data_IF_661097351885
#
_entry.id   IF_661097351885
#
_cell.length_a   1.000
_cell.length_b   1.000
_cell.length_c   1.000
_cell.angle_alpha   90.00
_cell.angle_beta   90.00
_cell.angle_gamma   90.00
#
_symmetry.space_group_name_H-M   'P 1'
#
loop_
_entity.id
_entity.type
_entity.pdbx_description
1 polymer ?
#
# COMPACT_ATOMS: atom_id res chain seq x y z
N UNK A 1 -25.27 -23.87 5.65
CA UNK A 1 -24.16 -22.99 5.82
C UNK A 1 -22.94 -23.38 5.66
N UNK A 2 -22.20 -22.96 4.90
CA UNK A 2 -21.07 -23.25 4.46
C UNK A 2 -19.92 -22.97 5.54
N UNK A 3 -19.07 -23.43 6.05
CA UNK A 3 -18.43 -22.89 7.09
C UNK A 3 -17.53 -21.44 6.23
N UNK A 4 -16.90 -20.40 6.84
CA UNK A 4 -16.17 -20.08 6.36
C UNK A 4 -14.72 -20.51 6.64
N UNK A 5 -14.17 -21.11 5.61
CA UNK A 5 -13.08 -21.43 6.23
C UNK A 5 -11.81 -20.58 5.44
N UNK A 6 -11.11 -19.86 6.61
CA UNK A 6 -9.94 -19.02 6.59
C UNK A 6 -8.61 -19.71 5.77
N UNK A 7 -8.39 -19.09 4.70
CA UNK A 7 -6.70 -19.72 4.01
C UNK A 7 -5.66 -18.60 4.43
N UNK A 8 -5.11 -18.77 5.77
CA UNK A 8 -4.45 -17.91 6.26
C UNK A 8 -3.05 -17.85 5.59
N UNK A 9 -2.21 -19.00 4.99
CA UNK A 9 -1.32 -18.78 3.83
C UNK A 9 -1.28 -18.11 2.50
N UNK A 10 -2.92 -17.51 1.94
CA UNK A 10 -3.12 -16.76 1.16
C UNK A 10 -3.22 -15.91 1.45
N UNK A 11 -4.07 -15.20 2.65
CA UNK A 11 -4.43 -14.17 2.88
C UNK A 11 -2.97 -13.58 3.00
N UNK A 12 -1.97 -14.14 4.11
CA UNK A 12 -0.62 -13.95 4.67
C UNK A 12 0.41 -13.50 3.02
N UNK A 13 0.26 -14.48 1.87
CA UNK A 13 0.92 -14.17 0.49
C UNK A 13 0.17 -12.41 0.07
N UNK A 14 -1.21 -12.77 0.04
CA UNK A 14 -1.59 -11.49 -0.33
C UNK A 14 -1.39 -10.00 0.23
N UNK A 15 -0.86 -10.08 1.64
CA UNK A 15 -0.21 -8.84 2.43
C UNK A 15 0.75 -8.76 2.10
N UNK A 16 1.68 -10.12 1.64
CA UNK A 16 3.09 -9.56 1.22
C UNK A 16 3.60 -9.02 -0.68
N UNK A 17 1.77 -9.40 -1.60
CA UNK A 17 1.94 -9.08 -2.60
C UNK A 17 1.27 -7.26 -2.21
N UNK A 18 0.43 -7.34 -1.75
CA UNK A 18 0.31 -5.73 -1.10
C UNK A 18 2.13 -5.05 -0.81
N UNK A 19 2.13 -5.37 -0.33
CA UNK A 19 3.67 -4.79 0.03
C UNK A 19 4.68 -4.29 -0.85
N UNK A 20 4.70 -5.11 -2.02
CA UNK A 20 5.11 -5.31 -3.38
C UNK A 20 4.53 -3.87 -4.02
N UNK A 21 3.34 -3.84 -4.28
CA UNK A 21 2.75 -3.13 -4.74
C UNK A 21 2.93 -1.61 -4.20
N UNK A 22 3.11 -1.33 -3.22
CA UNK A 22 3.41 0.04 -2.97
C UNK A 22 4.79 0.21 -3.00
N UNK A 23 5.78 -0.41 -3.45
CA UNK A 23 7.00 -0.32 -4.39
C UNK A 23 6.35 0.07 -6.06
N UNK A 24 5.78 -0.46 -6.43
CA UNK A 24 5.34 -0.49 -7.90
C UNK A 24 4.40 1.13 -8.07
N UNK A 25 4.09 1.70 -6.96
CA UNK A 25 3.32 2.80 -6.88
C UNK A 25 4.44 3.76 -6.54
N UNK A 26 5.56 3.29 -5.85
CA UNK A 26 6.56 4.48 -5.35
C UNK A 26 7.44 4.58 -6.71
N UNK A 27 7.62 3.67 -7.77
CA UNK A 27 8.37 3.57 -8.61
C UNK A 27 8.04 4.70 -9.87
N UNK A 28 6.44 4.04 -10.02
CA UNK A 28 5.84 4.91 -10.98
C UNK A 28 5.60 6.04 -10.44
N UNK A 29 5.20 6.71 -9.47
CA UNK A 29 5.76 8.39 -8.80
C UNK A 29 6.93 8.83 -9.07
N UNK A 30 8.20 8.04 -9.00
CA UNK A 30 9.36 8.34 -9.44
C UNK A 30 9.16 9.00 -11.17
N UNK A 31 8.62 8.03 -12.22
CA UNK A 31 8.84 8.17 -13.19
C UNK A 31 7.89 9.05 -14.14
N UNK A 32 6.87 9.50 -12.68
CA UNK A 32 6.24 11.03 -13.68
C UNK A 32 6.82 12.19 -13.12
N UNK A 33 7.25 11.98 -11.63
CA UNK A 33 8.04 13.05 -11.28
C UNK A 33 9.15 13.79 -12.31
N UNK A 34 9.64 12.36 -12.73
CA UNK A 34 10.93 12.73 -13.75
C UNK A 34 10.13 13.24 -15.25
N UNK A 35 9.84 12.47 -16.16
CA UNK A 35 9.08 13.14 -17.04
C UNK A 35 8.55 14.66 -16.87
N UNK A 36 7.60 14.62 -16.33
CA UNK A 36 7.72 16.47 -15.85
C UNK A 36 8.20 16.94 -15.39
N UNK A 37 9.52 16.81 -14.92
CA UNK A 37 10.80 17.68 -14.57
C UNK A 37 11.27 17.95 -16.02
N UNK A 38 11.61 16.89 -16.60
CA UNK A 38 11.80 17.40 -18.11
C UNK A 38 10.93 18.14 -19.14
N UNK A 39 9.71 18.68 -18.26
CA UNK A 39 8.60 19.18 -19.33
C UNK A 39 8.66 20.60 -18.66
N UNK A 40 9.20 20.82 -17.68
CA UNK A 40 9.17 22.04 -16.89
C UNK A 40 9.13 23.29 -17.12
N UNK A 41 10.12 23.61 -18.43
CA UNK A 41 10.30 24.25 -19.61
C UNK A 41 8.71 24.96 -20.18
N UNK A 42 7.93 23.72 -20.55
CA UNK A 42 6.39 24.00 -20.97
C UNK A 42 5.65 24.58 -19.97
N UNK A 43 6.09 24.52 -19.09
CA UNK A 43 5.03 24.89 -17.76
C UNK A 43 4.39 26.00 -18.05
N UNK A 44 3.19 26.17 -18.68
CA UNK A 44 2.75 27.83 -18.80
C UNK A 44 1.50 27.91 -17.61
N UNK A 45 1.94 28.47 -16.87
CA UNK A 45 0.93 28.65 -15.92
C UNK A 45 -0.64 29.15 -15.51
N UNK A 46 -1.26 29.15 -16.90
CA UNK A 46 -2.48 29.71 -16.83
C UNK A 46 -3.42 28.90 -15.72
N UNK A 47 -3.13 27.88 -15.35
CA UNK A 47 -4.09 27.00 -14.23
C UNK A 47 -3.41 27.67 -12.96
N UNK A 48 -2.43 28.31 -12.57
CA UNK A 48 -2.13 28.81 -11.19
C UNK A 48 -1.41 28.11 -10.29
N UNK A 49 -0.88 26.36 -11.15
CA UNK A 49 0.29 25.81 -9.86
C UNK A 49 1.38 25.89 -10.94
N UNK A 50 2.69 26.34 -10.23
CA UNK A 50 4.02 26.83 -11.07
C UNK A 50 4.22 25.25 -10.71
N UNK A 51 5.82 24.72 -11.39
CA UNK A 51 6.29 23.35 -12.11
C UNK A 51 6.70 22.96 -10.23
N UNK A 52 7.08 24.39 -9.59
CA UNK A 52 7.98 23.83 -8.27
C UNK A 52 6.98 23.85 -7.24
N UNK A 53 5.98 24.27 -6.99
CA UNK A 53 4.59 23.87 -6.26
C UNK A 53 3.81 22.82 -6.65
N UNK A 54 3.96 22.18 -7.71
CA UNK A 54 3.56 21.09 -8.82
C UNK A 54 4.28 19.28 -7.75
N UNK A 55 5.49 20.03 -7.94
CA UNK A 55 6.56 19.14 -7.70
C UNK A 55 7.00 18.84 -6.14
N UNK A 56 6.66 19.95 -5.47
CA UNK A 56 6.29 19.88 -3.63
C UNK A 56 5.14 19.03 -3.51
N UNK A 57 3.89 19.44 -4.42
CA UNK A 57 3.34 18.80 -3.79
C UNK A 57 2.50 16.98 -4.31
N UNK A 58 2.92 16.61 -5.19
CA UNK A 58 3.52 15.76 -5.66
C UNK A 58 4.24 14.33 -4.73
N UNK A 59 5.60 15.52 -4.80
CA UNK A 59 6.48 14.60 -3.49
C UNK A 59 5.30 13.92 -1.81
N UNK A 60 4.80 15.11 -1.47
CA UNK A 60 4.06 14.96 -0.59
C UNK A 60 2.98 14.04 -0.60
N UNK A 61 2.19 14.27 -2.09
CA UNK A 61 1.18 12.96 -2.01
C UNK A 61 1.40 11.51 -2.47
N UNK A 62 2.30 11.75 -3.00
CA UNK A 62 3.09 10.33 -3.38
C UNK A 62 3.37 9.54 -2.24
N UNK A 63 4.65 10.01 -1.09
CA UNK A 63 4.45 9.68 0.17
C UNK A 63 3.63 9.22 0.87
N UNK A 64 2.36 10.06 1.06
CA UNK A 64 1.00 9.59 1.75
C UNK A 64 0.44 8.47 0.83
N UNK A 65 0.59 8.41 -0.10
CA UNK A 65 -0.24 7.19 -0.41
C UNK A 65 0.63 6.24 -0.06
N UNK A 66 1.79 5.82 -0.65
CA UNK A 66 2.86 4.79 -0.40
C UNK A 66 2.88 4.62 1.47
N UNK A 67 2.61 5.39 2.17
CA UNK A 67 2.75 5.33 3.46
C UNK A 67 1.37 4.71 3.93
N UNK A 68 -0.17 5.07 3.22
CA UNK A 68 -1.08 4.78 2.97
C UNK A 68 -1.40 3.22 2.78
N UNK A 69 -0.91 2.95 2.09
CA UNK A 69 -0.48 1.40 1.13
C UNK A 69 -0.09 0.33 1.72
N UNK A 70 1.27 0.95 2.56
CA UNK A 70 1.66 0.20 3.69
C UNK A 70 1.34 -0.13 4.83
N UNK A 71 0.20 1.06 5.51
CA UNK A 71 -0.32 0.50 6.68
C UNK A 71 -1.72 -0.30 6.52
N UNK A 72 -2.20 -0.19 5.66
CA UNK A 72 -3.47 -1.34 5.08
C UNK A 72 -2.80 -2.72 4.84
N UNK A 73 -1.53 -3.04 3.96
CA UNK A 73 -0.81 -3.88 3.80
C UNK A 73 -0.54 -4.52 5.31
N UNK A 74 -0.21 -3.76 6.60
CA UNK A 74 0.64 -4.22 7.92
C UNK A 74 -0.85 -4.17 8.68
N UNK A 75 -2.04 -3.89 8.05
CA UNK A 75 -3.23 -4.45 9.23
C UNK A 75 -3.85 -5.54 8.31
N UNK A 76 -3.69 -5.68 7.23
CA UNK A 76 -4.45 -6.85 6.93
C UNK A 76 -3.10 -8.13 6.91
N UNK A 77 -2.14 -8.15 7.03
CA UNK A 77 -0.91 -8.86 8.11
C UNK A 77 -1.42 -9.32 9.30
N UNK A 78 -1.23 -8.35 10.29
CA UNK A 78 -1.44 -8.30 11.58
C UNK A 78 -2.65 -9.07 11.91
N UNK A 79 -3.68 -8.40 10.90
CA UNK A 79 -5.10 -9.29 11.28
C UNK A 79 -5.06 -11.05 11.30
N UNK A 80 -4.76 -11.02 10.29
CA UNK A 80 -4.71 -12.49 9.76
C UNK A 80 -3.70 -13.43 10.65
N UNK A 81 -2.45 -12.52 10.76
CA UNK A 81 -1.91 -13.26 12.25
C UNK A 81 -2.27 -13.64 13.57
N UNK A 82 -3.03 -12.36 14.23
CA UNK A 82 -4.09 -12.65 15.31
C UNK A 82 -4.99 -13.21 15.21
N UNK A 83 -6.03 -13.44 13.76
CA UNK A 83 -6.59 -14.67 13.89
C UNK A 83 -6.36 -16.29 13.99
N UNK A 84 -5.35 -16.01 13.14
CA UNK A 84 -4.28 -17.54 13.33
C UNK A 84 -4.02 -17.76 14.62
N UNK A 85 -3.50 -17.02 14.85
CA UNK A 85 -3.29 -17.47 16.66
C UNK A 85 -4.58 -17.19 17.56
N UNK A 86 -5.61 -16.81 17.48
CA UNK A 86 -6.68 -17.30 18.05
C UNK A 86 -7.07 -18.53 17.82
N UNK A 87 -6.94 -19.39 16.15
CA UNK A 87 -7.76 -20.52 16.11
C UNK A 87 -6.91 -21.46 16.52
N UNK A 88 -5.68 -21.33 16.87
CA UNK A 88 -4.82 -22.42 17.28
C UNK A 88 -5.07 -22.75 18.72
N UNK A 89 -5.31 -21.04 19.37
CA UNK A 89 -5.91 -21.50 20.77
C UNK A 89 -6.91 -22.08 20.82
N UNK A 90 -8.15 -21.47 20.22
CA UNK A 90 -9.39 -22.09 20.07
C UNK A 90 -9.22 -23.61 20.20
N UNK A 91 -8.38 -24.34 18.89
CA UNK A 91 -7.86 -25.67 18.74
C UNK A 91 -7.81 -26.67 19.70
N UNK A 92 -6.56 -25.43 20.62
CA UNK A 92 -6.02 -26.11 22.25
C UNK A 92 -6.68 -26.43 22.93
N UNK A 93 -7.66 -25.94 23.14
CA UNK A 93 -8.74 -25.78 24.29
C UNK A 93 -9.75 -27.16 24.27
N UNK A 94 -9.48 -27.93 22.94
CA UNK A 94 -10.92 -29.20 22.61
C UNK A 94 -9.75 -30.75 22.45
N UNK A 95 -8.70 -30.36 22.01
CA UNK A 95 -7.17 -31.10 21.81
C UNK A 95 -6.23 -31.72 22.68
N UNK A 96 -6.96 -31.71 23.89
CA UNK A 96 -5.85 -31.74 25.20
C UNK A 96 -6.99 -33.61 26.21
#
# INVERSE_FOLDING_TARGET
MSQIMYNYPAMLAHAADMAGYAGTLQALGSDIASEQAALSAAWQGDTGMTYQAWQAQWNQAMEQLVLAYRAMAGTHETNTTAMLARDQAEAAKWGG
#
